data_IF_844994892441
#
_entry.id   IF_844994892441
#
_cell.length_a   1.000
_cell.length_b   1.000
_cell.length_c   1.000
_cell.angle_alpha   90.00
_cell.angle_beta   90.00
_cell.angle_gamma   90.00
#
_symmetry.space_group_name_H-M   'P 1'
#
loop_
_entity.id
_entity.type
_entity.pdbx_description
1 polymer ?
#
# COMPACT_ATOMS: atom_id res chain seq x y z
N UNK A 1 -12.01 -10.42 -39.87
CA UNK A 1 -13.61 -9.50 -39.41
C UNK A 1 -13.35 -9.88 -37.38
N UNK A 2 -12.83 -11.51 -37.04
CA UNK A 2 -12.73 -12.12 -36.24
C UNK A 2 -12.15 -11.47 -34.59
N UNK A 3 -10.50 -10.85 -35.26
CA UNK A 3 -9.45 -10.59 -34.65
C UNK A 3 -9.90 -9.09 -33.92
N UNK A 4 -10.14 -7.96 -35.05
CA UNK A 4 -10.53 -6.69 -33.84
C UNK A 4 -11.94 -6.84 -33.22
N UNK A 5 -13.11 -7.80 -33.19
CA UNK A 5 -13.82 -7.46 -32.59
C UNK A 5 -13.16 -8.28 -31.28
N UNK A 6 -12.57 -9.12 -31.06
CA UNK A 6 -11.94 -9.97 -29.92
C UNK A 6 -10.86 -8.80 -28.78
N UNK A 7 -10.68 -7.87 -29.41
CA UNK A 7 -9.38 -6.44 -29.22
C UNK A 7 -10.21 -5.79 -28.58
N UNK A 8 -11.58 -4.96 -29.54
CA UNK A 8 -12.13 -4.79 -28.89
C UNK A 8 -12.96 -4.69 -27.51
N UNK A 9 -13.60 -6.29 -27.33
CA UNK A 9 -13.84 -6.95 -26.09
C UNK A 9 -13.05 -6.50 -25.32
N UNK A 10 -11.62 -6.77 -25.00
CA UNK A 10 -10.22 -6.85 -24.49
C UNK A 10 -10.08 -5.55 -23.90
N UNK A 11 -10.29 -4.44 -24.45
CA UNK A 11 -10.13 -3.09 -24.13
C UNK A 11 -10.90 -2.48 -23.15
N UNK A 12 -12.53 -3.11 -23.73
CA UNK A 12 -13.79 -3.11 -23.06
C UNK A 12 -13.38 -3.38 -21.40
N UNK A 13 -13.62 -4.40 -21.19
CA UNK A 13 -13.37 -5.67 -20.10
C UNK A 13 -11.89 -4.47 -19.87
N UNK A 14 -10.77 -3.82 -19.96
CA UNK A 14 -9.93 -3.48 -18.84
C UNK A 14 -10.50 -1.89 -18.84
N UNK A 15 -11.20 -1.27 -19.72
CA UNK A 15 -11.54 -0.28 -18.92
C UNK A 15 -12.54 0.19 -18.11
N UNK A 16 -13.75 -1.41 -17.89
CA UNK A 16 -14.45 -1.43 -17.23
C UNK A 16 -13.86 -1.79 -15.89
N UNK A 17 -12.89 -2.15 -15.75
CA UNK A 17 -11.87 -2.96 -14.24
C UNK A 17 -11.50 -1.53 -13.95
N UNK A 18 -10.86 -1.00 -15.07
CA UNK A 18 -10.20 0.63 -14.00
C UNK A 18 -10.90 1.33 -13.88
N UNK A 19 -11.67 1.17 -14.72
CA UNK A 19 -13.21 2.51 -14.05
C UNK A 19 -13.84 1.68 -13.18
N UNK A 20 -13.58 0.95 -13.07
CA UNK A 20 -14.33 -0.34 -10.71
C UNK A 20 -13.42 0.29 -9.89
N UNK A 21 -12.02 -0.08 -10.53
CA UNK A 21 -10.95 0.24 -9.54
C UNK A 21 -11.24 1.47 -8.87
N UNK A 22 -10.73 2.83 -9.85
CA UNK A 22 -11.27 4.07 -9.63
C UNK A 22 -12.19 4.47 -8.82
N UNK A 23 -13.66 3.93 -9.29
CA UNK A 23 -14.92 4.01 -8.44
C UNK A 23 -14.63 3.50 -6.51
N UNK A 24 -14.40 2.16 -6.55
CA UNK A 24 -13.90 1.73 -5.51
C UNK A 24 -13.35 2.48 -4.78
N UNK A 25 -11.86 2.72 -5.07
CA UNK A 25 -10.38 4.08 -4.84
C UNK A 25 -11.71 4.92 -3.69
N UNK A 26 -12.25 6.21 -4.82
CA UNK A 26 -12.49 7.10 -4.66
C UNK A 26 -14.39 6.97 -3.04
N UNK A 27 -14.66 5.43 -3.77
CA UNK A 27 -15.75 5.67 -2.15
C UNK A 27 -14.92 4.95 -0.92
N UNK A 28 -13.95 4.02 -1.07
CA UNK A 28 -13.05 4.44 0.08
C UNK A 28 -12.40 5.45 1.07
N UNK A 29 -12.08 6.15 -0.17
CA UNK A 29 -10.84 7.47 0.82
C UNK A 29 -12.28 8.22 1.03
N UNK A 30 -13.52 8.31 0.66
CA UNK A 30 -14.67 9.22 0.93
C UNK A 30 -15.16 8.41 2.59
N UNK A 31 -15.66 7.05 2.33
CA UNK A 31 -16.19 6.62 3.16
C UNK A 31 -15.22 6.22 4.72
N UNK A 32 -13.94 5.87 4.34
CA UNK A 32 -13.34 5.32 5.37
C UNK A 32 -10.99 5.96 5.23
N UNK A 33 -11.31 7.31 5.23
CA UNK A 33 -10.16 7.85 4.83
C UNK A 33 -8.69 7.69 5.72
N UNK A 34 -9.26 7.39 6.92
CA UNK A 34 -8.43 7.61 8.63
C UNK A 34 -8.41 6.21 8.97
N UNK A 35 -8.80 4.93 7.92
CA UNK A 35 -9.36 3.85 8.77
C UNK A 35 -8.24 2.70 7.89
N UNK A 36 -7.61 1.51 8.51
CA UNK A 36 -6.93 0.90 7.79
C UNK A 36 -7.68 -0.35 6.91
N UNK A 37 -8.98 -0.54 7.42
CA UNK A 37 -10.51 -0.75 6.76
C UNK A 37 -10.31 -0.08 4.75
N UNK A 38 -10.00 1.15 5.34
CA UNK A 38 -10.22 1.77 4.11
C UNK A 38 -8.61 1.87 2.94
N UNK A 39 -7.57 1.35 3.74
CA UNK A 39 -6.29 0.92 3.18
C UNK A 39 -6.36 -0.73 2.37
N UNK A 40 -7.37 -1.04 3.07
CA UNK A 40 -7.41 -2.72 2.64
C UNK A 40 -8.38 -2.71 1.41
N UNK A 41 -9.43 -2.08 1.90
CA UNK A 41 -10.31 -1.91 0.53
C UNK A 41 -9.18 -1.44 -0.97
N UNK A 42 -8.55 -0.54 -0.83
CA UNK A 42 -8.14 -0.13 -1.88
C UNK A 42 -7.32 -0.63 -2.75
N UNK A 43 -6.01 -1.60 -1.44
CA UNK A 43 -4.89 -2.31 -2.21
C UNK A 43 -5.95 -3.47 -2.88
N UNK A 44 -6.64 -4.16 -2.19
CA UNK A 44 -7.73 -5.45 -2.33
C UNK A 44 -8.15 -5.04 -3.98
N UNK A 45 -8.99 -3.87 -4.13
CA UNK A 45 -9.34 -3.13 -5.33
C UNK A 45 -8.46 -3.20 -6.29
N UNK A 46 -7.43 -2.43 -5.92
CA UNK A 46 -6.05 -2.45 -7.07
C UNK A 46 -5.66 -3.74 -7.44
N UNK A 47 -5.12 -4.79 -6.73
CA UNK A 47 -4.93 -5.58 -6.77
C UNK A 47 -5.66 -6.86 -7.71
N UNK A 48 -6.62 -6.61 -7.23
CA UNK A 48 -7.91 -7.84 -8.76
C UNK A 48 -7.98 -6.64 -9.48
N UNK A 49 -7.97 -5.69 -9.97
CA UNK A 49 -7.73 -5.11 -10.93
C UNK A 49 -6.71 -5.40 -11.76
N UNK A 50 -5.52 -5.06 -11.28
CA UNK A 50 -4.15 -5.92 -11.97
C UNK A 50 -4.47 -7.27 -12.35
N UNK A 51 -4.81 -8.31 -11.46
CA UNK A 51 -5.04 -9.45 -11.89
C UNK A 51 -6.28 -9.72 -13.21
N UNK A 52 -7.12 -9.32 -12.79
CA UNK A 52 -7.59 -8.75 -14.35
C UNK A 52 -7.04 -8.75 -15.54
N UNK A 53 -6.18 -7.45 -15.05
CA UNK A 53 -5.84 -6.77 -16.62
C UNK A 53 -4.66 -7.95 -17.25
N UNK A 54 -4.01 -8.81 -16.23
CA UNK A 54 -2.75 -9.83 -16.26
C UNK A 54 -3.40 -10.73 -16.86
N UNK A 55 -4.14 -11.20 -16.66
CA UNK A 55 -5.02 -12.77 -17.41
C UNK A 55 -5.75 -12.01 -18.95
N UNK A 56 -5.96 -11.03 -18.49
CA UNK A 56 -6.77 -10.87 -20.20
C UNK A 56 -5.70 -10.02 -21.39
N UNK A 57 -4.84 -9.71 -20.86
CA UNK A 57 -3.77 -8.41 -21.94
C UNK A 57 -2.87 -9.60 -22.20
N UNK A 58 -2.83 -9.83 -23.52
CA UNK A 58 -1.80 -10.42 -23.71
C UNK A 58 -0.16 -9.58 -24.36
N UNK A 59 -0.43 -8.52 -23.98
CA UNK A 59 0.77 -7.83 -24.16
C UNK A 59 1.93 -7.65 -23.56
N UNK A 60 3.06 -7.46 -24.22
CA UNK A 60 4.35 -7.56 -23.48
C UNK A 60 4.60 -6.50 -22.61
N UNK A 61 5.16 -6.24 -21.52
CA UNK A 61 4.80 -5.41 -20.18
C UNK A 61 3.64 -5.35 -19.45
N UNK A 62 2.47 -5.65 -19.53
CA UNK A 62 1.35 -6.05 -18.74
C UNK A 62 2.18 -5.89 -17.03
N UNK A 63 2.83 -6.47 -16.74
CA UNK A 63 3.61 -6.97 -15.51
C UNK A 63 4.14 -5.76 -15.12
N UNK A 64 4.72 -4.65 -15.84
CA UNK A 64 4.87 -2.96 -15.22
C UNK A 64 4.22 -2.42 -14.46
N UNK A 65 2.50 -2.82 -14.59
CA UNK A 65 1.51 -2.60 -14.37
C UNK A 65 1.00 -2.75 -12.53
N UNK A 66 2.39 -3.86 -12.06
CA UNK A 66 2.34 -4.15 -10.40
C UNK A 66 3.84 -3.34 -9.90
N UNK A 67 4.52 -2.25 -10.80
CA UNK A 67 4.97 -1.69 -9.93
C UNK A 67 4.52 -0.39 -9.06
N UNK A 68 3.50 0.53 -9.63
CA UNK A 68 2.94 1.20 -9.17
C UNK A 68 2.01 1.03 -7.87
N UNK A 69 1.78 -0.45 -7.89
CA UNK A 69 0.98 -0.90 -6.83
C UNK A 69 1.30 -1.50 -5.84
N UNK A 70 2.63 -2.10 -5.97
CA UNK A 70 3.74 -2.30 -5.12
C UNK A 70 4.20 -0.92 -4.31
N UNK A 71 4.49 -0.07 -4.81
CA UNK A 71 4.65 1.24 -4.30
C UNK A 71 3.71 2.14 -3.69
N UNK A 72 2.54 1.72 -4.18
CA UNK A 72 1.55 2.69 -3.41
C UNK A 72 0.91 1.23 -2.29
N UNK A 73 1.32 0.37 -2.25
CA UNK A 73 0.88 -0.71 -1.20
C UNK A 73 2.31 -0.71 -0.12
N UNK A 74 3.28 -0.48 -0.21
CA UNK A 74 4.38 0.22 0.45
C UNK A 74 3.88 1.63 1.54
N UNK A 75 3.07 2.32 1.14
CA UNK A 75 2.47 3.77 1.91
C UNK A 75 1.99 3.02 3.27
N UNK A 76 1.54 1.76 3.34
CA UNK A 76 0.67 1.52 4.41
C UNK A 76 1.06 0.49 5.41
N UNK A 77 2.97 0.50 5.09
CA UNK A 77 3.44 -0.53 6.35
C UNK A 77 2.87 -1.35 6.76
N UNK A 78 1.58 -1.90 6.33
CA UNK A 78 1.01 -3.27 6.46
C UNK A 78 1.89 -4.47 6.02
N UNK A 79 2.73 -4.75 6.51
CA UNK A 79 3.30 -6.28 6.24
C UNK A 79 2.92 -7.08 5.37
N UNK A 80 1.56 -7.79 6.36
CA UNK A 80 0.98 -8.76 6.18
C UNK A 80 -0.05 -8.65 4.66
N UNK A 81 -0.64 -7.13 4.50
CA UNK A 81 -1.23 -6.78 3.19
C UNK A 81 -0.32 -6.78 2.07
N UNK A 82 0.33 -6.10 2.36
CA UNK A 82 1.96 -6.64 1.06
C UNK A 82 2.58 -7.84 0.93
N UNK A 83 2.59 -8.90 1.85
CA UNK A 83 3.13 -9.89 1.40
C UNK A 83 1.94 -10.82 0.81
N UNK A 84 0.23 -10.52 0.93
CA UNK A 84 -0.77 -11.36 0.09
C UNK A 84 -0.61 -10.80 -1.29
N UNK A 85 -0.41 -9.72 -1.33
CA UNK A 85 -0.22 -8.74 -2.48
C UNK A 85 0.46 -8.94 -3.60
N UNK A 86 1.70 -9.32 -3.17
CA UNK A 86 3.00 -9.84 -3.70
C UNK A 86 2.70 -10.77 -4.60
N UNK A 87 1.89 -12.03 -3.38
CA UNK A 87 1.64 -13.21 -3.85
C UNK A 87 0.32 -13.75 -4.69
N UNK A 88 -0.35 -12.57 -4.95
CA UNK A 88 -1.38 -12.72 -5.90
C UNK A 88 -0.52 -11.89 -7.29
N UNK A 89 0.53 -11.05 -6.75
CA UNK A 89 1.15 -10.45 -8.47
C UNK A 89 1.67 -11.63 -9.24
N UNK A 90 2.59 -12.33 -8.57
CA UNK A 90 3.36 -13.53 -8.61
C UNK A 90 2.51 -14.50 -9.01
N UNK A 91 1.63 -14.95 -8.37
CA UNK A 91 0.41 -16.30 -8.79
C UNK A 91 -0.18 -15.68 -9.96
N UNK A 92 -0.42 -14.34 -10.16
CA UNK A 92 -0.92 -14.12 -11.68
C UNK A 92 -0.62 -14.08 -12.92
N UNK A 93 0.65 -13.62 -12.19
CA UNK A 93 2.04 -13.71 -13.70
C UNK A 93 2.35 -15.40 -14.08
N UNK A 94 2.25 -16.09 -12.93
CA UNK A 94 3.25 -17.70 -13.23
C UNK A 94 1.75 -18.14 -14.28
N UNK A 95 0.59 -18.06 -13.73
CA UNK A 95 -0.58 -18.53 -14.66
C UNK A 95 -0.50 -18.16 -15.86
N UNK A 96 -0.11 -16.50 -16.09
CA UNK A 96 -0.45 -15.98 -17.65
C UNK A 96 0.93 -16.62 -17.88
N UNK A 97 2.25 -17.15 -17.51
CA UNK A 97 3.33 -17.39 -17.78
C UNK A 97 2.92 -19.14 -18.30
N UNK A 98 2.17 -20.03 -17.53
CA UNK A 98 1.30 -21.61 -17.31
C UNK A 98 0.80 -21.09 -19.14
N UNK A 99 -0.07 -20.14 -19.09
CA UNK A 99 -1.09 -19.95 -20.49
C UNK A 99 -0.10 -19.72 -22.30
N UNK A 100 1.00 -19.26 -21.68
CA UNK A 100 1.39 -18.56 -22.47
C UNK A 100 2.70 -20.04 -23.27
N UNK A 101 2.83 -21.16 -22.47
CA UNK A 101 3.94 -21.98 -22.84
C UNK A 101 3.56 -22.80 -23.78
N UNK A 102 1.87 -22.93 -24.52
CA UNK A 102 1.59 -23.25 -25.72
C UNK A 102 1.99 -22.52 -27.04
N UNK A 103 2.27 -21.32 -26.77
CA UNK A 103 1.74 -20.15 -27.82
C UNK A 103 3.71 -20.13 -28.13
N UNK A 104 4.34 -19.90 -27.04
CA UNK A 104 5.97 -19.71 -27.69
C UNK A 104 6.08 -18.59 -27.78
N UNK A 105 7.95 -18.33 -28.60
CA UNK A 105 8.04 -17.34 -28.86
C UNK A 105 8.69 -16.20 -27.87
N UNK A 106 8.40 -15.06 -28.80
CA UNK A 106 8.90 -13.48 -27.76
C UNK A 106 8.38 -13.24 -26.77
N UNK A 107 6.64 -13.61 -26.53
CA UNK A 107 5.94 -13.31 -25.92
C UNK A 107 5.96 -14.06 -24.45
N UNK A 108 6.72 -15.20 -24.65
CA UNK A 108 6.72 -16.65 -23.67
C UNK A 108 8.00 -16.19 -22.70
N UNK A 109 8.91 -15.31 -23.28
CA UNK A 109 10.76 -15.29 -23.12
C UNK A 109 10.31 -13.91 -21.99
N UNK A 110 8.89 -12.95 -22.51
CA UNK A 110 9.07 -11.71 -21.66
C UNK A 110 8.32 -11.98 -20.45
N UNK A 111 7.36 -13.17 -20.57
CA UNK A 111 6.88 -13.79 -19.19
C UNK A 111 7.29 -14.33 -18.27
N UNK A 112 8.39 -14.85 -18.86
CA UNK A 112 9.82 -15.67 -17.77
C UNK A 112 10.65 -14.72 -17.36
N UNK A 113 10.72 -13.13 -17.79
CA UNK A 113 11.50 -12.29 -17.34
C UNK A 113 10.63 -11.82 -16.08
N UNK A 114 9.72 -11.58 -16.77
CA UNK A 114 8.50 -11.05 -15.99
C UNK A 114 8.13 -12.01 -14.61
N UNK A 115 7.91 -12.90 -14.43
CA UNK A 115 8.15 -13.26 -13.25
C UNK A 115 9.35 -13.41 -12.17
N UNK A 116 10.44 -13.35 -12.76
CA UNK A 116 11.99 -13.43 -12.43
C UNK A 116 11.91 -12.03 -11.74
N UNK A 117 11.57 -11.13 -12.37
CA UNK A 117 11.82 -9.46 -11.95
C UNK A 117 10.61 -8.93 -10.76
N UNK A 118 9.29 -9.79 -10.84
CA UNK A 118 8.48 -9.59 -9.82
C UNK A 118 9.10 -10.22 -8.62
N UNK A 119 9.41 -11.61 -8.72
CA UNK A 119 9.52 -11.76 -7.86
C UNK A 119 10.79 -11.32 -6.75
N UNK A 120 11.62 -11.20 -7.54
CA UNK A 120 12.29 -9.61 -7.02
C UNK A 120 12.20 -8.92 -6.40
N UNK A 121 11.32 -7.98 -6.95
CA UNK A 121 10.53 -6.84 -6.43
C UNK A 121 9.67 -7.07 -5.47
N UNK A 122 8.99 -7.80 -5.05
CA UNK A 122 7.95 -8.41 -4.17
C UNK A 122 9.04 -8.92 -2.96
N UNK A 123 10.21 -9.44 -3.24
CA UNK A 123 11.15 -9.43 -1.91
C UNK A 123 11.80 -8.37 -1.32
N UNK A 124 12.52 -7.77 -2.19
CA UNK A 124 12.79 -6.35 -2.05
C UNK A 124 11.62 -5.61 -1.56
N UNK A 125 10.54 -5.30 -1.79
CA UNK A 125 9.27 -4.38 -1.35
C UNK A 125 9.19 -4.88 0.17
N UNK A 126 8.93 -6.52 0.39
CA UNK A 126 9.05 -7.06 1.63
C UNK A 126 9.69 -6.42 2.50
N UNK A 127 11.27 -6.95 2.64
CA UNK A 127 12.37 -6.39 3.04
C UNK A 127 12.04 -4.86 3.74
N UNK A 128 12.23 -4.20 2.28
CA UNK A 128 11.84 -2.57 2.45
C UNK A 128 10.45 -2.48 3.77
N UNK A 129 9.54 -2.78 3.50
CA UNK A 129 8.14 -2.33 4.36
C UNK A 129 8.40 -3.14 5.86
N UNK A 130 9.42 -3.92 6.21
CA UNK A 130 9.40 -4.68 6.96
C UNK A 130 10.80 -3.54 8.02
N UNK A 131 11.30 -2.89 6.98
CA UNK A 131 12.77 -2.00 7.84
C UNK A 131 12.14 -0.61 7.96
N UNK A 132 11.39 -0.56 7.00
CA UNK A 132 10.32 1.04 7.38
C UNK A 132 9.13 0.89 8.71
N UNK A 133 8.84 -0.24 8.47
CA UNK A 133 7.99 -0.59 9.93
C UNK A 133 8.56 -0.67 11.31
N UNK A 134 9.75 -1.18 11.45
CA UNK A 134 10.12 -1.25 12.77
C UNK A 134 11.38 0.19 12.67
N UNK A 135 11.29 1.12 11.73
CA UNK A 135 11.96 2.35 11.94
C UNK A 135 10.61 2.94 12.28
N UNK A 136 9.51 3.15 11.56
CA UNK A 136 8.38 4.02 12.21
C UNK A 136 8.19 4.07 13.47
N UNK A 137 8.03 2.34 13.72
CA UNK A 137 7.99 1.73 15.36
C UNK A 137 8.98 2.48 16.55
N UNK A 138 10.14 2.55 16.47
CA UNK A 138 11.19 3.34 17.11
C UNK A 138 10.85 4.70 17.32
N UNK A 139 10.54 5.36 16.07
CA UNK A 139 10.55 6.66 16.17
C UNK A 139 9.04 6.98 16.91
N UNK A 140 8.19 6.77 16.80
CA UNK A 140 6.62 6.61 17.58
C UNK A 140 6.93 6.70 19.07
N UNK A 141 7.81 5.13 19.58
CA UNK A 141 8.01 5.27 20.35
C UNK A 141 9.01 6.58 21.30
N UNK A 142 10.10 6.90 20.34
CA UNK A 142 10.61 8.35 21.13
C UNK A 142 9.95 9.08 20.62
N UNK A 143 9.31 9.61 20.40
CA UNK A 143 8.22 11.04 19.85
C UNK A 143 7.27 10.57 21.25
N UNK A 144 6.34 9.47 21.28
CA UNK A 144 5.80 9.22 22.56
C UNK A 144 6.86 9.58 24.29
N UNK A 145 7.77 9.13 24.20
CA UNK A 145 8.73 9.02 25.42
C UNK A 145 8.84 10.83 25.53
N UNK A 146 9.12 11.68 24.60
CA UNK A 146 9.41 13.20 24.56
C UNK A 146 8.14 13.90 24.69
N UNK A 147 6.84 12.97 24.49
CA UNK A 147 5.43 14.11 24.47
C UNK A 147 5.34 13.47 26.19
N UNK A 148 5.32 12.57 26.70
CA UNK A 148 5.15 12.29 27.75
C UNK A 148 6.37 12.86 29.37
N UNK A 149 7.57 13.03 29.07
CA UNK A 149 8.30 13.92 29.66
C UNK A 149 7.93 15.47 29.53
N UNK A 150 7.27 15.89 28.06
CA UNK A 150 7.07 17.34 28.35
C UNK A 150 5.67 17.89 28.96
N UNK A 151 4.74 16.37 29.51
CA UNK A 151 3.63 16.75 30.16
C UNK A 151 3.84 16.70 31.49
N UNK A 152 5.02 15.98 31.92
CA UNK A 152 5.29 15.96 33.31
C UNK A 152 6.35 17.16 33.53
N UNK A 153 6.57 17.92 32.47
CA UNK A 153 7.38 18.88 32.50
C UNK A 153 6.25 19.74 33.05
N UNK A 154 5.09 20.27 32.25
CA UNK A 154 4.36 20.71 32.46
C UNK A 154 3.48 20.89 33.40
N UNK A 155 3.18 19.65 34.31
CA UNK A 155 2.53 19.85 35.37
C UNK A 155 3.07 20.20 36.64
N UNK A 156 4.76 19.84 36.37
CA UNK A 156 5.84 20.53 37.15
C UNK A 156 5.92 21.94 37.37
N UNK A 157 5.52 22.43 36.39
CA UNK A 157 5.69 23.87 35.84
C UNK A 157 4.28 24.53 36.70
N UNK A 158 3.03 24.02 36.45
CA UNK A 158 1.99 23.99 36.95
C UNK A 158 1.87 24.18 38.33
N UNK A 159 2.77 23.35 39.45
CA UNK A 159 3.00 23.29 40.13
C UNK A 159 3.56 24.08 41.14
N UNK A 160 4.42 24.48 40.53
CA UNK A 160 5.52 25.89 40.86
C UNK A 160 4.47 27.11 40.80
N UNK A 161 3.93 27.54 39.50
CA UNK A 161 3.37 28.53 39.37
C UNK A 161 2.19 28.51 40.12
N UNK A 162 1.07 27.96 41.18
CA UNK A 162 0.15 27.78 41.92
C UNK A 162 0.97 27.92 43.49
N UNK A 163 2.57 27.36 43.75
CA UNK A 163 2.92 27.46 44.98
C UNK A 163 3.09 29.05 44.73
N UNK A 164 3.87 29.37 44.04
CA UNK A 164 3.97 31.20 43.77
C UNK A 164 3.55 32.27 44.14
N UNK A 165 1.85 31.39 43.72
CA UNK A 165 0.92 32.00 43.69
C UNK A 165 0.07 32.49 44.99
N UNK A 166 0.40 31.40 45.98
CA UNK A 166 -0.14 31.20 47.45
C UNK A 166 0.52 31.91 47.65
N UNK A 167 2.02 31.75 47.96
CA UNK A 167 3.44 32.72 48.81
C UNK A 167 3.11 33.79 48.60
N UNK A 168 2.55 34.48 46.92
CA UNK A 168 2.30 35.99 47.12
C UNK A 168 1.14 36.84 47.60
N UNK A 169 -0.15 35.19 47.84
CA UNK A 169 -1.13 35.81 48.75
C UNK A 169 -1.29 35.56 50.16
N UNK A 170 -0.36 35.02 50.62
CA UNK A 170 0.40 34.94 51.69
C UNK A 170 0.89 36.08 52.48
N UNK A 171 1.98 36.77 51.40
CA UNK A 171 2.54 38.10 51.79
C UNK A 171 1.88 39.73 51.30
N UNK A 172 0.87 39.06 50.74
CA UNK A 172 0.07 40.23 50.98
C UNK A 172 -1.08 40.67 51.70
N UNK A 173 -1.07 39.20 52.53
CA UNK A 173 -1.90 39.23 53.63
C UNK A 173 -1.57 39.62 54.99
N UNK A 174 -0.45 39.97 54.95
CA UNK A 174 0.55 40.59 56.32
C UNK A 174 0.67 42.01 56.67
#
# INVERSE_FOLDING_TARGET
VGTKDADITRISIQLVAAIAVIVIAVIAFITKRDSRTGALILVSAMTAGYFIIALINSTIGTWTYALPLVIAAMIYLDIKMMMVMNAVIIISSVIRLVMQLGIGGTVLQNDVIAVFVLVLVGYASDSITILLTHFFDENMEEIKESAMAQVDSNKKMVMVAENISKHFDEAMTM
#
